data_IF_135763075194
#
_entry.id   IF_135763075194
#
_cell.length_a   1.000
_cell.length_b   1.000
_cell.length_c   1.000
_cell.angle_alpha   90.00
_cell.angle_beta   90.00
_cell.angle_gamma   90.00
#
_symmetry.space_group_name_H-M   'P 1'
#
loop_
_entity.id
_entity.type
_entity.pdbx_description
1 polymer ?
#
# COMPACT_ATOMS: atom_id res chain seq x y z
N UNK A 1 51.95 19.46 2.72
CA UNK A 1 51.24 19.45 3.55
C UNK A 1 51.27 18.02 4.07
N UNK A 2 51.35 18.80 5.38
CA UNK A 2 51.97 18.22 6.84
C UNK A 2 50.42 17.29 7.31
N UNK A 3 50.99 15.44 6.79
CA UNK A 3 50.41 14.16 7.51
C UNK A 3 51.14 14.17 8.76
N UNK A 4 50.44 14.60 9.88
CA UNK A 4 51.00 14.58 11.56
C UNK A 4 50.61 13.23 11.21
N UNK A 5 51.38 12.36 11.49
CA UNK A 5 51.90 11.02 11.63
C UNK A 5 52.00 10.77 13.03
N UNK A 6 50.96 11.36 13.76
CA UNK A 6 51.41 11.55 15.56
C UNK A 6 49.76 10.87 15.75
N UNK A 7 50.63 9.60 16.91
CA UNK A 7 49.61 8.89 17.62
C UNK A 7 48.10 7.62 17.02
N UNK A 8 49.12 7.30 15.60
CA UNK A 8 48.36 5.72 15.60
C UNK A 8 48.64 4.60 16.74
N UNK A 9 47.89 4.93 17.55
CA UNK A 9 47.48 3.90 19.04
C UNK A 9 46.66 2.90 17.90
N UNK A 10 47.33 1.54 17.86
CA UNK A 10 46.51 0.41 17.43
C UNK A 10 44.62 0.10 18.38
N UNK A 11 43.75 0.08 17.71
CA UNK A 11 42.47 -0.13 18.21
C UNK A 11 42.42 -1.28 19.56
N UNK A 12 41.82 -0.65 20.38
CA UNK A 12 41.73 -1.64 22.08
C UNK A 12 41.04 -2.63 21.60
N UNK A 13 41.18 -3.89 21.92
CA UNK A 13 39.90 -5.12 21.82
C UNK A 13 38.52 -4.75 22.23
N UNK A 14 38.52 -4.12 23.37
CA UNK A 14 37.41 -3.51 24.15
C UNK A 14 36.12 -2.42 23.26
N UNK A 15 37.82 -1.73 22.14
CA UNK A 15 37.12 -0.20 21.30
C UNK A 15 36.60 -0.96 20.54
N UNK A 16 36.98 -1.79 19.56
CA UNK A 16 36.58 -2.31 18.00
C UNK A 16 35.04 -3.33 18.61
N UNK A 17 35.43 -4.02 20.00
CA UNK A 17 34.02 -4.99 20.34
C UNK A 17 33.09 -3.94 20.37
N UNK A 18 33.08 -2.58 20.87
CA UNK A 18 31.92 -1.61 20.89
C UNK A 18 31.84 -1.22 20.02
N UNK A 19 32.77 -0.31 18.62
CA UNK A 19 32.01 -0.10 17.33
C UNK A 19 31.30 -0.84 16.90
N UNK A 20 32.00 -2.37 17.18
CA UNK A 20 31.07 -3.59 16.08
C UNK A 20 29.84 -3.42 16.93
N UNK A 21 29.62 -3.74 18.29
CA UNK A 21 28.00 -3.52 18.56
C UNK A 21 26.90 -2.48 18.50
N UNK A 22 27.54 -0.94 18.01
CA UNK A 22 26.61 0.42 17.74
C UNK A 22 26.56 0.25 16.37
N UNK A 23 27.63 -0.46 15.37
CA UNK A 23 27.41 -0.66 14.09
C UNK A 23 26.08 -1.83 13.84
N UNK A 24 26.41 -3.14 14.38
CA UNK A 24 25.66 -3.62 15.01
C UNK A 24 24.01 -3.38 15.37
N UNK A 25 23.86 -2.95 16.10
CA UNK A 25 22.55 -2.38 16.59
C UNK A 25 22.22 -1.02 15.56
N UNK A 26 22.91 -0.12 14.59
CA UNK A 26 22.42 0.47 14.15
C UNK A 26 21.97 0.01 12.71
N UNK A 27 22.44 -0.91 12.24
CA UNK A 27 22.15 -1.25 11.30
C UNK A 27 20.92 -2.11 11.49
N UNK A 28 20.53 -3.06 12.62
CA UNK A 28 19.57 -3.64 12.67
C UNK A 28 18.25 -2.79 12.77
N UNK A 29 18.50 -2.06 13.72
CA UNK A 29 17.28 -1.00 14.03
C UNK A 29 17.11 0.17 12.35
N UNK A 30 17.80 0.24 11.78
CA UNK A 30 17.50 0.77 10.01
C UNK A 30 16.80 -0.08 9.48
N UNK A 31 17.18 -1.87 9.42
CA UNK A 31 16.80 -2.89 8.55
C UNK A 31 15.19 -2.92 9.05
N UNK A 32 14.89 -2.91 10.20
CA UNK A 32 13.59 -2.89 11.19
C UNK A 32 12.72 -2.34 10.54
N UNK A 33 13.18 -0.18 10.46
CA UNK A 33 12.10 0.64 10.53
C UNK A 33 12.05 0.73 8.96
N UNK A 34 13.02 0.37 7.77
CA UNK A 34 12.71 -0.43 6.64
C UNK A 34 11.20 -1.13 6.34
N UNK A 35 11.62 -2.32 7.19
CA UNK A 35 10.62 -3.31 7.32
C UNK A 35 8.82 -2.84 7.38
N UNK A 36 9.01 -2.28 8.32
CA UNK A 36 8.04 -1.94 9.20
C UNK A 36 7.27 -0.80 8.63
N UNK A 37 7.77 0.16 7.74
CA UNK A 37 7.32 0.94 6.55
C UNK A 37 6.32 -0.02 5.20
N UNK A 38 7.57 -1.16 5.33
CA UNK A 38 7.11 -1.92 3.98
C UNK A 38 6.05 -2.71 4.07
N UNK A 39 5.47 -2.99 5.63
CA UNK A 39 4.59 -3.49 6.08
C UNK A 39 3.16 -2.81 6.01
N UNK A 40 3.57 -1.25 6.31
CA UNK A 40 2.46 -0.06 5.98
C UNK A 40 2.19 -0.16 5.19
N UNK A 41 3.03 0.01 3.98
CA UNK A 41 2.82 -0.41 2.04
C UNK A 41 1.63 -0.99 1.42
N UNK A 42 2.41 -2.21 1.83
CA UNK A 42 1.65 -3.59 1.96
C UNK A 42 -0.17 -3.15 2.15
N UNK A 43 -0.57 -2.95 3.00
CA UNK A 43 -1.66 -2.79 3.74
C UNK A 43 -2.50 -1.60 2.70
N UNK A 44 -1.63 -0.69 2.27
CA UNK A 44 -2.79 0.44 1.72
C UNK A 44 -2.22 0.06 0.43
N UNK A 45 -1.70 -0.83 -0.20
CA UNK A 45 -1.70 -1.38 -1.76
C UNK A 45 -2.92 -2.12 -2.03
N UNK A 46 -3.10 -3.31 -0.73
CA UNK A 46 -4.41 -4.44 -0.63
C UNK A 46 -5.37 -3.59 -0.83
N UNK A 47 -5.71 -2.23 -0.47
CA UNK A 47 -6.92 -1.59 -0.44
C UNK A 47 -7.32 -1.33 -1.76
N UNK A 48 -6.45 -0.36 -2.25
CA UNK A 48 -5.88 0.21 -3.72
C UNK A 48 -6.56 -0.86 -4.90
N UNK A 49 -5.66 -1.62 -4.23
CA UNK A 49 -5.98 -3.02 -5.29
C UNK A 49 -7.29 -3.74 -5.05
N UNK A 50 -8.31 -3.39 -4.42
CA UNK A 50 -9.18 -3.88 -4.26
C UNK A 50 -10.52 -2.79 -4.88
N UNK A 51 -10.02 -1.55 -4.67
CA UNK A 51 -10.71 -0.43 -5.44
C UNK A 51 -10.68 -0.44 -6.72
N UNK A 52 -9.43 -0.86 -7.67
CA UNK A 52 -9.24 -0.95 -8.97
C UNK A 52 -10.44 -1.66 -9.40
N UNK A 53 -10.48 -3.17 -8.70
CA UNK A 53 -11.29 -4.31 -9.03
C UNK A 53 -12.66 -4.02 -8.92
N UNK A 54 -13.29 -3.20 -7.93
CA UNK A 54 -14.54 -2.34 -8.01
C UNK A 54 -14.76 -1.83 -9.03
N UNK A 55 -13.83 -0.39 -9.86
CA UNK A 55 -13.94 -0.06 -10.74
C UNK A 55 -14.05 -0.79 -12.04
N UNK A 56 -13.40 -1.95 -12.48
CA UNK A 56 -13.19 -2.72 -13.56
C UNK A 56 -14.95 -3.60 -13.60
N UNK A 57 -15.30 -3.97 -12.50
CA UNK A 57 -16.46 -4.01 -12.43
C UNK A 57 -18.08 -3.43 -12.58
N UNK A 58 -17.61 -1.91 -12.22
CA UNK A 58 -18.05 -0.97 -13.16
C UNK A 58 -18.31 -0.63 -14.12
N UNK A 59 -17.52 -0.87 -15.23
CA UNK A 59 -16.85 -0.71 -16.68
C UNK A 59 -17.77 -2.04 -16.90
N UNK A 60 -17.78 -2.83 -16.50
CA UNK A 60 -18.65 -4.32 -16.97
C UNK A 60 -17.26 -5.24 -17.15
N UNK A 61 -16.03 -5.29 -16.88
CA UNK A 61 -15.15 -6.58 -17.03
C UNK A 61 -15.58 -7.23 -15.86
N UNK A 62 -15.69 -8.45 -15.43
CA UNK A 62 -16.30 -9.11 -14.91
C UNK A 62 -14.93 -10.28 -14.71
N UNK A 63 -14.42 -9.95 -13.53
CA UNK A 63 -12.98 -10.55 -13.07
C UNK A 63 -13.58 -12.52 -12.45
N UNK A 64 -13.05 -13.32 -13.28
CA UNK A 64 -13.67 -14.83 -13.02
C UNK A 64 -13.67 -14.97 -11.50
N UNK A 65 -12.40 -14.48 -10.41
CA UNK A 65 -12.10 -14.79 -9.41
C UNK A 65 -12.35 -13.97 -7.85
N UNK A 66 -13.89 -13.04 -8.32
CA UNK A 66 -14.05 -11.92 -7.81
C UNK A 66 -15.86 -12.27 -7.54
N UNK A 67 -15.96 -12.06 -6.57
CA UNK A 67 -17.86 -12.20 -6.40
C UNK A 67 -17.85 -10.28 -6.00
N UNK A 68 -18.47 -10.15 -7.29
CA UNK A 68 -19.12 -9.01 -7.58
C UNK A 68 -20.60 -8.76 -7.49
N UNK A 69 -21.63 -7.64 -7.06
CA UNK A 69 -22.84 -7.62 -6.92
C UNK A 69 -23.11 -6.62 -7.36
N UNK A 70 -23.44 -6.06 -8.66
CA UNK A 70 -23.74 -4.72 -8.96
C UNK A 70 -25.23 -4.64 -8.80
N UNK A 71 -26.02 -3.74 -8.12
CA UNK A 71 -27.08 -3.00 -7.79
C UNK A 71 -27.24 -1.80 -8.04
N UNK A 72 -28.24 -1.91 -9.06
CA UNK A 72 -28.63 -0.59 -10.14
C UNK A 72 -29.92 0.08 -9.15
N UNK A 73 -29.72 1.39 -8.43
CA UNK A 73 -31.01 2.23 -7.64
C UNK A 73 -31.35 3.29 -8.39
N UNK A 74 -32.84 3.17 -8.71
CA UNK A 74 -33.14 4.72 -9.29
C UNK A 74 -32.73 6.20 -8.45
N UNK A 75 -31.69 7.07 -8.62
CA UNK A 75 -30.94 8.50 -8.28
C UNK A 75 -31.54 9.40 -8.63
N UNK A 76 -31.70 10.80 -7.86
CA UNK A 76 -32.48 11.81 -7.62
C UNK A 76 -32.26 11.94 -8.93
N UNK A 77 -33.20 12.98 -9.59
CA UNK A 77 -32.73 13.90 -10.67
C UNK A 77 -32.70 12.78 -11.96
N UNK A 78 -32.99 11.48 -12.13
CA UNK A 78 -33.69 10.83 -13.23
C UNK A 78 -32.18 9.83 -13.21
N UNK A 79 -31.03 10.42 -12.65
CA UNK A 79 -29.98 9.00 -12.69
C UNK A 79 -29.83 8.11 -12.16
N UNK A 80 -29.36 7.33 -13.00
CA UNK A 80 -29.13 5.74 -12.18
C UNK A 80 -27.92 5.70 -11.29
N UNK A 81 -28.17 4.87 -9.90
CA UNK A 81 -27.59 4.93 -8.77
C UNK A 81 -26.69 3.50 -8.93
N UNK A 82 -24.96 3.24 -9.39
CA UNK A 82 -25.06 1.91 -9.57
C UNK A 82 -23.87 1.98 -8.36
N UNK A 83 -24.38 0.62 -7.64
CA UNK A 83 -23.53 0.42 -6.59
C UNK A 83 -22.62 -0.83 -6.86
N UNK A 84 -21.42 -0.84 -7.13
CA UNK A 84 -20.71 -2.32 -7.30
C UNK A 84 -20.10 -2.73 -5.79
N UNK A 85 -20.45 -4.18 -5.71
CA UNK A 85 -19.67 -4.46 -4.23
C UNK A 85 -18.90 -5.39 -4.82
N UNK A 86 -17.83 -5.81 -4.91
CA UNK A 86 -16.65 -6.60 -4.69
C UNK A 86 -16.25 -7.33 -3.41
N UNK A 87 -16.27 -8.45 -3.78
CA UNK A 87 -15.24 -9.48 -2.44
C UNK A 87 -14.52 -10.31 -2.99
N UNK A 88 -12.89 -10.29 -2.46
CA UNK A 88 -11.78 -10.78 -3.33
C UNK A 88 -11.92 -12.26 -2.46
N UNK A 89 -11.18 -13.18 -2.88
CA UNK A 89 -11.04 -14.66 -2.77
C UNK A 89 -10.38 -14.41 -1.37
N UNK A 90 -9.77 -13.53 -1.52
CA UNK A 90 -8.75 -13.40 0.78
C UNK A 90 -10.10 -13.01 1.84
N UNK A 91 -11.26 -12.41 1.35
CA UNK A 91 -12.31 -12.16 2.16
C UNK A 91 -12.70 -10.63 2.16
N UNK A 92 -11.66 -9.88 1.20
CA UNK A 92 -11.74 -7.87 1.38
C UNK A 92 -13.05 -7.73 0.78
N UNK A 93 -13.62 -7.11 0.96
CA UNK A 93 -15.28 -6.03 0.48
C UNK A 93 -14.48 -5.10 -0.12
N UNK A 94 -15.09 -4.23 -1.11
CA UNK A 94 -14.94 -2.90 -1.77
C UNK A 94 -16.19 -2.81 -2.18
N UNK A 95 -16.51 -1.54 -2.03
CA UNK A 95 -17.98 -0.96 -2.42
C UNK A 95 -17.72 0.33 -3.09
N UNK A 96 -17.96 0.56 -4.10
CA UNK A 96 -18.06 1.74 -5.08
C UNK A 96 -19.34 2.24 -5.51
N UNK A 97 -19.65 3.27 -5.11
CA UNK A 97 -21.33 3.91 -5.79
C UNK A 97 -20.64 4.85 -6.92
N UNK A 98 -21.28 5.10 -7.76
CA UNK A 98 -21.38 5.69 -8.76
C UNK A 98 -22.78 6.30 -9.26
N UNK A 99 -23.04 7.71 -9.63
CA UNK A 99 -24.25 8.49 -10.40
C UNK A 99 -23.84 8.44 -11.64
N UNK A 100 -24.77 7.38 -12.47
CA UNK A 100 -25.13 7.32 -14.25
C UNK A 100 -26.09 8.30 -14.46
N UNK A 101 -25.46 9.31 -14.64
CA UNK A 101 -26.60 10.48 -15.14
C UNK A 101 -26.27 10.47 -16.47
N UNK A 102 -27.04 9.92 -17.62
CA UNK A 102 -27.22 9.78 -19.15
C UNK A 102 -27.41 11.39 -19.31
N UNK A 103 -26.58 12.24 -19.61
CA UNK A 103 -27.12 13.29 -20.04
C UNK A 103 -27.87 13.65 -21.36
N UNK A 104 -28.87 13.45 -21.43
CA UNK A 104 -29.42 13.75 -22.53
C UNK A 104 -29.09 15.12 -22.65
N UNK A 105 -28.71 15.62 -23.82
CA UNK A 105 -28.00 16.91 -23.82
C UNK A 105 -28.76 16.70 -24.80
N UNK A 106 -30.72 17.79 -24.44
CA UNK A 106 -31.42 18.01 -25.81
C UNK A 106 -30.74 19.46 -25.71
#
# INVERSE_FOLDING_TARGET
>A
MWSNADNQRGFSLVETLFSLLLFSMSVTVLMKYQQVLGLGFQQQWQQREAWRQAFQRLQGNESMEWHSQLSSHSGPAGCQLLRARVTSPVGRQATLTQLNCHRDVR
#
